data_IF_727805825183
#
_entry.id   IF_727805825183
#
_cell.length_a   1.000
_cell.length_b   1.000
_cell.length_c   1.000
_cell.angle_alpha   90.00
_cell.angle_beta   90.00
_cell.angle_gamma   90.00
#
_symmetry.space_group_name_H-M   'P 1'
#
loop_
_entity.id
_entity.type
_entity.pdbx_description
1 polymer ?
#
# COMPACT_ATOMS: atom_id res chain seq x y z
N UNK A 1 26.05 72.85 -41.48
CA UNK A 1 26.23 72.02 -43.23
C UNK A 1 25.26 70.69 -42.78
N UNK A 2 23.67 70.80 -43.25
CA UNK A 2 23.19 70.21 -44.22
C UNK A 2 22.82 68.28 -43.82
N UNK A 3 21.92 67.87 -43.80
CA UNK A 3 20.94 67.51 -44.68
C UNK A 3 19.23 66.91 -44.20
N UNK A 4 18.27 67.53 -44.47
CA UNK A 4 16.86 66.83 -44.13
C UNK A 4 16.94 65.21 -44.75
N UNK A 5 15.86 64.80 -44.38
CA UNK A 5 14.77 63.88 -44.42
C UNK A 5 14.07 62.84 -43.54
N UNK A 6 13.20 63.48 -43.10
CA UNK A 6 11.58 62.38 -43.88
C UNK A 6 11.74 61.14 -43.21
N UNK A 7 10.48 60.99 -42.37
CA UNK A 7 9.77 59.96 -41.59
C UNK A 7 8.99 59.17 -43.00
N UNK A 8 8.96 57.32 -42.86
CA UNK A 8 8.05 56.50 -42.93
C UNK A 8 7.54 55.89 -42.35
N UNK A 9 6.29 55.71 -42.22
CA UNK A 9 5.50 54.72 -41.41
C UNK A 9 5.49 53.44 -42.08
N UNK A 10 4.68 53.05 -41.84
CA UNK A 10 4.14 51.23 -42.12
C UNK A 10 5.08 50.27 -42.03
N UNK A 11 4.73 48.88 -41.57
CA UNK A 11 3.56 48.43 -41.56
C UNK A 11 3.59 47.10 -40.03
N UNK A 12 2.59 47.19 -39.29
CA UNK A 12 3.02 45.70 -38.35
C UNK A 12 2.73 44.15 -39.81
N UNK A 13 2.93 42.91 -38.85
CA UNK A 13 2.76 42.02 -39.31
C UNK A 13 4.04 41.18 -39.15
N UNK A 14 4.33 39.71 -38.27
CA UNK A 14 4.59 38.56 -39.11
C UNK A 14 6.40 38.35 -38.39
N UNK A 15 6.52 37.33 -37.05
CA UNK A 15 5.65 35.95 -36.87
C UNK A 15 6.45 36.12 -35.89
N UNK A 16 5.45 35.98 -34.41
CA UNK A 16 5.49 35.39 -33.43
C UNK A 16 5.42 33.79 -33.64
N UNK A 17 6.28 32.91 -33.84
CA UNK A 17 5.87 31.59 -33.96
C UNK A 17 5.47 31.28 -32.51
N UNK A 18 3.77 31.25 -32.95
CA UNK A 18 3.41 30.73 -31.54
C UNK A 18 3.42 28.90 -31.86
N UNK A 19 4.61 28.33 -31.21
CA UNK A 19 4.47 26.95 -30.79
C UNK A 19 2.70 27.20 -30.21
N UNK A 20 1.87 26.69 -30.68
CA UNK A 20 1.22 26.32 -30.29
C UNK A 20 1.76 24.86 -29.75
N UNK A 21 1.86 24.36 -28.49
CA UNK A 21 2.19 23.40 -27.96
C UNK A 21 0.49 22.88 -28.14
N UNK A 22 0.25 21.85 -29.07
CA UNK A 22 -0.50 20.95 -28.91
C UNK A 22 -0.64 20.25 -27.13
N UNK A 23 -1.42 21.28 -26.93
CA UNK A 23 -2.11 20.49 -25.53
C UNK A 23 -2.22 18.92 -25.72
N UNK A 24 -1.41 18.60 -24.90
CA UNK A 24 -1.12 16.52 -25.24
C UNK A 24 -2.92 16.57 -24.55
N UNK A 25 -3.68 15.36 -24.86
CA UNK A 25 -5.01 15.10 -24.34
C UNK A 25 -4.48 15.15 -23.00
N UNK A 26 -4.62 15.36 -22.12
CA UNK A 26 -4.85 15.19 -20.73
C UNK A 26 -5.14 13.68 -20.59
N UNK A 27 -4.78 12.93 -20.42
CA UNK A 27 -4.23 11.67 -20.16
C UNK A 27 -5.16 11.65 -19.11
N UNK A 28 -6.62 11.39 -19.17
CA UNK A 28 -7.75 10.82 -18.05
C UNK A 28 -6.87 10.78 -16.75
N UNK A 29 -6.75 10.66 -15.23
CA UNK A 29 -6.08 10.23 -14.72
C UNK A 29 -6.88 8.99 -14.15
N UNK A 30 -6.41 7.91 -14.79
CA UNK A 30 -6.85 6.30 -14.68
C UNK A 30 -7.61 5.97 -13.50
N UNK A 31 -7.66 6.83 -13.04
CA UNK A 31 -7.50 6.30 -11.21
C UNK A 31 -9.38 6.37 -11.10
N UNK A 32 -10.21 5.91 -11.96
CA UNK A 32 -11.49 6.33 -11.47
C UNK A 32 -11.86 4.61 -12.06
N UNK A 33 -11.37 4.06 -13.07
CA UNK A 33 -11.62 2.34 -13.02
C UNK A 33 -10.54 1.05 -12.93
N UNK A 34 -9.54 1.81 -12.41
CA UNK A 34 -8.50 0.73 -11.84
C UNK A 34 -8.61 0.01 -10.45
N UNK A 35 -9.05 -0.95 -10.33
CA UNK A 35 -8.93 -1.75 -8.90
C UNK A 35 -8.12 -2.70 -8.90
N UNK A 36 -7.85 -2.63 -7.54
CA UNK A 36 -6.79 -3.93 -7.03
C UNK A 36 -7.59 -4.96 -7.74
N UNK A 37 -6.72 -6.24 -8.24
CA UNK A 37 -6.70 -7.86 -8.04
C UNK A 37 -6.26 -8.62 -7.72
N UNK A 38 -6.06 -9.83 -7.14
CA UNK A 38 -5.49 -10.75 -6.57
C UNK A 38 -4.99 -11.63 -8.02
N UNK A 39 -4.27 -11.57 -8.38
CA UNK A 39 -4.12 -12.57 -9.45
C UNK A 39 -3.59 -14.06 -9.35
N UNK A 40 -3.40 -14.21 -8.04
CA UNK A 40 -3.19 -15.50 -6.95
C UNK A 40 -1.29 -15.85 -7.28
N UNK A 41 -1.24 -16.83 -7.24
CA UNK A 41 -1.51 -17.82 -6.63
C UNK A 41 -2.48 -17.88 -5.27
N UNK A 42 -3.59 -18.90 -4.78
CA UNK A 42 -4.23 -18.72 -3.83
C UNK A 42 -3.68 -18.80 -2.54
N UNK A 43 -2.52 -19.51 -2.82
CA UNK A 43 -1.71 -20.14 -1.60
C UNK A 43 -0.58 -18.98 -0.73
N UNK A 44 -0.83 -19.01 -0.08
CA UNK A 44 0.68 -18.04 0.87
C UNK A 44 2.06 -18.28 0.42
N UNK A 45 2.52 -17.54 0.95
CA UNK A 45 4.05 -17.44 0.18
C UNK A 45 4.60 -18.05 1.77
N UNK A 46 5.99 -18.03 2.34
CA UNK A 46 6.51 -18.59 3.61
C UNK A 46 5.69 -17.57 4.67
N UNK A 47 4.65 -18.52 5.23
CA UNK A 47 4.37 -18.34 6.93
C UNK A 47 4.94 -18.53 8.02
N UNK A 48 4.93 -17.59 8.59
CA UNK A 48 5.75 -17.21 9.75
C UNK A 48 5.05 -17.98 10.95
N UNK A 49 3.55 -17.65 11.62
CA UNK A 49 3.02 -17.94 12.23
C UNK A 49 1.40 -17.95 11.93
N UNK A 50 0.79 -18.92 12.49
CA UNK A 50 -1.08 -18.72 12.45
C UNK A 50 -1.20 -19.31 13.64
N UNK A 51 -2.95 -18.80 13.44
CA UNK A 51 -3.65 -18.72 14.58
C UNK A 51 -4.88 -18.86 14.38
N UNK A 52 -5.47 -20.18 15.79
CA UNK A 52 -7.21 -19.96 15.06
C UNK A 52 -7.92 -19.25 16.52
N UNK A 53 -9.05 -19.14 16.18
CA UNK A 53 -10.05 -18.13 16.76
C UNK A 53 -11.07 -19.90 18.03
N UNK A 54 -10.97 -20.10 18.88
CA UNK A 54 -11.25 -21.19 19.32
C UNK A 54 -12.58 -21.40 19.22
N UNK A 55 -13.94 -20.37 19.21
CA UNK A 55 -15.17 -20.54 19.38
C UNK A 55 -15.65 -20.44 17.88
N UNK A 56 -14.77 -20.48 16.71
CA UNK A 56 -14.89 -20.21 15.26
C UNK A 56 -13.72 -20.79 14.49
N UNK A 57 -14.70 -21.99 14.43
CA UNK A 57 -13.84 -23.49 13.96
C UNK A 57 -13.32 -23.52 12.57
N UNK A 58 -13.98 -22.76 11.72
CA UNK A 58 -13.82 -21.78 10.07
C UNK A 58 -12.55 -20.30 10.13
N UNK A 59 -12.41 -20.01 11.03
CA UNK A 59 -11.58 -18.89 11.32
C UNK A 59 -10.10 -19.34 11.56
N UNK A 60 -9.07 -18.53 10.91
CA UNK A 60 -7.90 -18.63 11.04
C UNK A 60 -7.04 -17.66 10.62
N UNK A 61 -6.14 -17.17 11.31
CA UNK A 61 -5.57 -15.86 10.75
C UNK A 61 -4.07 -16.64 10.81
N UNK A 62 -3.07 -16.27 9.65
CA UNK A 62 -1.67 -16.17 9.54
C UNK A 62 -0.86 -15.01 9.24
N UNK A 63 -0.03 -15.03 9.34
CA UNK A 63 0.91 -13.53 9.27
C UNK A 63 2.18 -14.80 8.47
N UNK A 64 3.07 -13.52 7.49
CA UNK A 64 3.93 -14.12 6.78
C UNK A 64 5.05 -13.30 6.42
N UNK A 65 6.39 -13.83 6.05
CA UNK A 65 7.77 -13.43 6.00
C UNK A 65 7.18 -11.55 4.82
N UNK A 66 6.79 -11.68 4.24
CA UNK A 66 6.63 -10.31 3.79
C UNK A 66 5.29 -10.66 2.71
N UNK A 67 4.25 -10.64 3.37
CA UNK A 67 2.84 -11.49 2.99
C UNK A 67 2.10 -10.35 3.21
N UNK A 68 2.45 -9.88 5.04
CA UNK A 68 1.60 -9.13 6.21
C UNK A 68 0.62 -10.06 6.85
N UNK A 69 -0.42 -10.20 6.72
CA UNK A 69 -1.54 -10.97 7.75
C UNK A 69 -2.92 -11.22 6.72
N UNK A 70 -3.46 -11.95 6.92
CA UNK A 70 -4.37 -12.89 6.24
C UNK A 70 -5.36 -13.72 7.14
N UNK A 71 -6.89 -13.39 6.95
CA UNK A 71 -8.10 -14.29 7.42
C UNK A 71 -8.72 -15.01 6.67
N UNK A 72 -8.84 -16.18 6.96
CA UNK A 72 -9.88 -16.78 6.35
C UNK A 72 -11.43 -16.95 7.87
N UNK A 73 -12.31 -17.05 6.79
CA UNK A 73 -13.71 -17.75 7.81
C UNK A 73 -14.26 -19.32 7.10
N UNK A 74 -13.28 -19.58 5.73
CA UNK A 74 -14.36 -20.68 5.24
C UNK A 74 -13.68 -21.58 5.47
N UNK A 75 -12.57 -21.82 6.54
CA UNK A 75 -11.29 -23.43 6.79
C UNK A 75 -10.24 -23.24 6.02
N UNK A 76 -9.98 -22.25 5.13
CA UNK A 76 -8.46 -21.79 4.41
C UNK A 76 -8.76 -21.76 2.66
N UNK A 77 -9.91 -22.20 2.16
CA UNK A 77 -10.83 -21.85 0.95
C UNK A 77 -10.44 -20.44 0.05
N UNK A 78 -10.24 -19.67 1.56
CA UNK A 78 -10.10 -17.98 0.67
C UNK A 78 -9.68 -17.46 1.73
N UNK A 79 -9.03 -16.17 1.37
CA UNK A 79 -7.98 -15.68 2.22
C UNK A 79 -8.06 -13.97 2.00
N UNK A 80 -8.59 -13.18 2.87
CA UNK A 80 -8.16 -11.71 2.75
C UNK A 80 -7.40 -10.99 3.52
N UNK A 81 -6.61 -10.08 2.64
CA UNK A 81 -5.41 -9.42 3.59
C UNK A 81 -5.86 -8.58 4.42
N UNK A 82 -5.68 -8.31 5.48
CA UNK A 82 -5.62 -7.44 6.50
C UNK A 82 -4.35 -6.41 6.46
N UNK A 83 -3.45 -6.52 5.64
CA UNK A 83 -2.50 -6.11 6.04
C UNK A 83 -2.28 -4.67 4.98
N UNK A 84 -3.15 -4.39 4.30
CA UNK A 84 -2.76 -3.25 3.31
C UNK A 84 -2.71 -2.13 3.71
N UNK A 85 -2.98 -1.64 5.18
CA UNK A 85 -3.12 -0.43 5.53
C UNK A 85 -2.01 -0.05 6.50
N UNK A 86 -0.68 -1.42 6.44
CA UNK A 86 0.14 -1.87 6.91
C UNK A 86 1.37 -0.78 6.86
N UNK A 87 2.54 -0.23 7.61
CA UNK A 87 3.57 0.69 6.89
C UNK A 87 4.45 -0.86 6.78
N UNK A 88 4.57 -1.97 7.01
CA UNK A 88 5.45 -3.24 7.16
C UNK A 88 5.06 -4.31 6.72
N UNK A 89 5.27 -5.19 5.79
CA UNK A 89 4.43 -6.15 5.19
C UNK A 89 5.69 -7.78 5.79
N UNK A 90 6.50 -7.42 6.77
CA UNK A 90 7.30 -8.52 7.39
C UNK A 90 6.45 -8.96 8.97
N UNK A 91 6.33 -10.04 8.81
CA UNK A 91 5.10 -10.15 10.29
C UNK A 91 6.17 -11.34 10.85
N UNK A 92 5.98 -11.61 11.99
CA UNK A 92 7.07 -12.25 12.71
C UNK A 92 6.28 -13.00 14.15
N UNK A 93 5.30 -11.96 14.59
CA UNK A 93 4.40 -12.97 15.78
C UNK A 93 3.12 -12.36 15.13
N UNK A 94 1.74 -12.97 15.59
CA UNK A 94 0.63 -13.08 15.66
C UNK A 94 0.21 -13.45 17.19
N UNK A 95 -0.70 -12.77 17.92
CA UNK A 95 -1.41 -13.16 18.75
C UNK A 95 -2.90 -12.58 19.08
N UNK A 96 -4.21 -13.58 19.23
CA UNK A 96 -5.64 -13.12 19.12
C UNK A 96 -5.73 -12.82 20.75
N UNK A 97 -6.83 -12.17 21.33
CA UNK A 97 -7.08 -12.31 22.37
C UNK A 97 -8.21 -13.38 22.46
N UNK A 98 -8.17 -14.30 23.50
CA UNK A 98 -8.98 -15.03 23.67
C UNK A 98 -10.05 -14.88 24.18
N UNK A 99 -10.41 -13.88 24.78
CA UNK A 99 -11.42 -13.21 25.41
C UNK A 99 -12.19 -12.29 24.70
N UNK A 100 -12.05 -11.84 23.61
CA UNK A 100 -12.15 -11.02 22.49
C UNK A 100 -11.30 -10.98 21.10
N UNK A 101 -11.55 -11.83 20.34
CA UNK A 101 -10.96 -12.36 18.94
C UNK A 101 -11.09 -10.80 18.10
N UNK A 102 -11.68 -10.17 18.35
CA UNK A 102 -11.89 -8.63 17.93
C UNK A 102 -10.51 -7.95 17.76
N UNK A 103 -9.61 -8.50 19.30
CA UNK A 103 -7.85 -7.63 19.97
C UNK A 103 -7.10 -9.13 19.12
N UNK A 104 -6.19 -8.27 17.92
CA UNK A 104 -5.25 -8.86 17.47
C UNK A 104 -3.69 -8.05 17.97
N UNK A 105 -2.70 -8.56 17.95
CA UNK A 105 -1.43 -8.07 18.23
C UNK A 105 -0.08 -8.53 17.27
N UNK A 106 0.20 -7.69 16.50
CA UNK A 106 1.10 -8.06 15.06
C UNK A 106 2.53 -7.86 15.27
N UNK A 107 3.69 -8.49 15.62
CA UNK A 107 4.99 -8.42 15.90
C UNK A 107 5.34 -7.88 14.59
N UNK A 108 6.13 -6.83 13.53
CA UNK A 108 6.96 -6.94 12.45
C UNK A 108 8.15 -7.63 12.55
N UNK A 109 8.77 -7.49 11.67
CA UNK A 109 10.14 -8.07 11.26
C UNK A 109 9.51 -9.73 11.27
N UNK A 110 10.62 -10.25 10.68
CA UNK A 110 10.80 -12.06 10.58
C UNK A 110 11.57 -12.43 11.48
N UNK A 111 11.72 -13.64 12.16
CA UNK A 111 12.63 -14.72 12.57
C UNK A 111 13.65 -14.94 12.35
N UNK A 112 13.89 -14.36 11.10
CA UNK A 112 15.71 -14.74 10.22
C UNK A 112 15.46 -13.63 9.52
N UNK A 113 16.85 -12.89 9.47
CA UNK A 113 17.77 -12.20 8.90
C UNK A 113 17.52 -12.51 7.42
N UNK A 114 17.11 -11.98 6.73
CA UNK A 114 17.98 -12.14 5.10
C UNK A 114 17.60 -11.13 4.33
N UNK A 115 18.06 -11.08 3.01
CA UNK A 115 18.23 -9.55 2.39
C UNK A 115 17.08 -9.55 1.53
N UNK A 116 16.24 -9.70 1.22
CA UNK A 116 15.00 -9.69 0.67
C UNK A 116 13.84 -9.45 1.71
N UNK A 117 13.89 -9.32 3.04
CA UNK A 117 13.07 -9.17 4.13
C UNK A 117 13.08 -7.88 4.85
N UNK A 118 12.32 -7.08 5.03
CA UNK A 118 12.11 -5.58 5.51
C UNK A 118 12.48 -6.20 7.29
N UNK A 119 12.83 -5.37 7.87
CA UNK A 119 13.23 -5.39 9.26
C UNK A 119 11.57 -5.02 9.89
N UNK A 120 11.55 -5.46 11.00
CA UNK A 120 10.38 -5.17 11.94
C UNK A 120 10.32 -3.64 12.34
N UNK A 121 9.38 -3.01 12.43
CA UNK A 121 9.20 -1.64 12.91
C UNK A 121 8.14 -1.28 14.47
N UNK A 122 8.18 -2.64 14.85
CA UNK A 122 7.31 -2.66 16.36
C UNK A 122 6.13 -3.87 16.05
N UNK A 123 5.16 -3.42 17.30
CA UNK A 123 4.32 -4.20 17.15
C UNK A 123 2.77 -3.17 16.92
N UNK A 124 1.81 -3.92 16.05
CA UNK A 124 0.78 -3.05 15.60
C UNK A 124 -0.59 -3.87 16.89
N UNK A 125 -1.58 -2.95 16.90
CA UNK A 125 -2.92 -3.59 17.38
C UNK A 125 -3.69 -3.65 16.76
N UNK A 126 -5.07 -4.62 16.86
CA UNK A 126 -6.33 -4.36 15.92
C UNK A 126 -6.91 -4.44 17.19
N UNK A 127 -8.02 -3.51 17.05
CA UNK A 127 -9.86 -3.91 18.17
C UNK A 127 -10.82 -4.49 17.26
N UNK A 128 -10.87 -4.46 16.06
CA UNK A 128 -11.86 -4.51 15.00
C UNK A 128 -11.35 -5.66 14.50
N UNK A 129 -10.35 -7.34 14.68
CA UNK A 129 -10.46 -7.96 14.21
C UNK A 129 -9.82 -8.04 12.62
N UNK A 130 -8.97 -6.90 13.03
CA UNK A 130 -7.92 -6.68 11.90
C UNK A 130 -7.81 -5.62 10.32
N UNK A 131 -9.24 -4.90 10.40
CA UNK A 131 -9.74 -3.93 10.04
C UNK A 131 -9.07 -2.40 9.63
N UNK A 132 -8.33 -1.97 10.66
CA UNK A 132 -7.51 -1.01 11.17
C UNK A 132 -6.68 -1.57 12.33
N UNK A 133 -5.78 -0.86 12.43
CA UNK A 133 -3.99 -1.06 12.71
C UNK A 133 -3.92 0.63 13.66
N UNK A 134 -3.27 0.28 15.02
CA UNK A 134 -2.56 1.05 15.70
C UNK A 134 -0.74 0.64 16.08
N UNK A 135 -0.36 1.30 15.43
CA UNK A 135 1.00 1.51 16.30
C UNK A 135 1.11 1.36 17.40
N UNK A 136 1.91 0.67 18.65
CA UNK A 136 1.21 0.46 20.04
C UNK A 136 2.69 0.38 20.67
N UNK A 137 4.10 0.70 20.00
CA UNK A 137 5.69 0.81 20.66
C UNK A 137 6.41 -0.33 19.95
N UNK A 138 7.34 -0.38 20.67
CA UNK A 138 8.68 -1.24 20.24
C UNK A 138 9.28 -0.60 19.12
N UNK A 139 9.65 0.54 18.61
CA UNK A 139 10.28 1.15 17.55
C UNK A 139 11.72 1.32 17.50
N UNK A 140 12.59 0.76 18.86
CA UNK A 140 13.33 1.21 18.89
C UNK A 140 14.16 -0.67 19.01
N UNK A 141 13.71 -1.04 18.29
CA UNK A 141 14.15 -2.39 18.33
C UNK A 141 15.00 -3.06 16.95
#
# INVERSE_FOLDING_TARGET
MSMRSLRVFSALAGVALSFAALAQPSMSPFTGDLHWRLLGPFRAGWSTMAEGVPDKPNTFYFVGAGSGIWKTDNAGRTWESLGDNLPASAMGALAIAPSNPGVIYLGSGQVAARWDIQSGNGVYKSIDGGKTWRHVGLTDT
#
